data_IF_797080654299
#
_entry.id   IF_797080654299
#
_cell.length_a   1.000
_cell.length_b   1.000
_cell.length_c   1.000
_cell.angle_alpha   90.00
_cell.angle_beta   90.00
_cell.angle_gamma   90.00
#
_symmetry.space_group_name_H-M   'P 1'
#
loop_
_entity.id
_entity.type
_entity.pdbx_description
1 polymer ?
#
# COMPACT_ATOMS: atom_id res chain seq x y z
N UNK A 1 -8.21 1.52 11.74
CA UNK A 1 -8.20 0.62 10.54
C UNK A 1 -8.67 0.87 9.31
N UNK A 2 -10.40 1.02 9.61
CA UNK A 2 -11.67 1.75 8.29
C UNK A 2 -10.65 2.82 7.65
N UNK A 3 -10.53 4.05 8.47
CA UNK A 3 -9.73 5.30 8.36
C UNK A 3 -8.63 5.21 7.24
N UNK A 4 -7.59 4.20 7.94
CA UNK A 4 -6.25 4.20 6.97
C UNK A 4 -6.54 3.33 5.20
N UNK A 5 -7.38 2.63 5.59
CA UNK A 5 -8.10 2.22 3.84
C UNK A 5 -8.52 3.29 3.26
N UNK A 6 -9.85 4.46 3.40
CA UNK A 6 -10.05 5.58 3.06
C UNK A 6 -9.43 6.46 2.51
N UNK A 7 -8.12 6.69 3.38
CA UNK A 7 -7.32 7.16 3.12
C UNK A 7 -6.21 6.83 2.07
N UNK A 8 -5.72 6.08 1.91
CA UNK A 8 -5.12 5.38 0.76
C UNK A 8 -6.01 5.17 -0.42
N UNK A 9 -7.53 4.88 -0.18
CA UNK A 9 -8.03 4.76 -1.39
C UNK A 9 -8.73 5.77 -1.97
N UNK A 10 -8.44 6.86 -1.16
CA UNK A 10 -8.29 8.23 -1.53
C UNK A 10 -7.27 9.14 -2.23
N UNK A 11 -6.15 8.46 -1.95
CA UNK A 11 -4.62 9.01 -1.65
C UNK A 11 -3.95 8.57 -3.33
N UNK A 12 -3.01 8.40 -3.88
CA UNK A 12 -2.18 8.14 -4.74
C UNK A 12 -2.45 6.49 -4.82
N UNK A 13 -2.10 6.03 -4.06
CA UNK A 13 -2.73 4.64 -3.69
C UNK A 13 -3.28 4.00 -4.54
N UNK A 14 -4.85 4.46 -4.13
CA UNK A 14 -6.08 4.08 -4.49
C UNK A 14 -6.31 5.27 -6.64
N UNK A 15 -5.80 5.78 -6.85
CA UNK A 15 -5.44 6.65 -8.14
C UNK A 15 -4.34 5.05 -9.06
N UNK A 16 -3.95 4.76 -8.28
CA UNK A 16 -2.69 3.75 -8.71
C UNK A 16 -1.55 4.79 -9.89
N UNK A 17 -1.46 5.85 -8.83
CA UNK A 17 -0.49 7.25 -9.86
C UNK A 17 0.99 6.56 -10.22
N UNK A 18 1.09 5.49 -9.21
CA UNK A 18 2.45 4.97 -9.60
C UNK A 18 2.97 3.83 -10.21
N UNK A 19 1.21 3.63 -10.19
CA UNK A 19 1.54 1.85 -10.69
C UNK A 19 1.16 2.12 -12.79
N UNK A 20 2.08 1.11 -13.15
CA UNK A 20 2.24 0.92 -14.64
C UNK A 20 0.58 0.08 -15.31
N UNK A 21 -0.38 0.87 -15.35
CA UNK A 21 -1.95 0.86 -15.51
C UNK A 21 -2.06 0.45 -17.30
N UNK A 22 -0.99 0.55 -18.13
CA UNK A 22 -1.03 -0.15 -19.27
C UNK A 22 -1.50 -1.66 -19.70
N UNK A 23 -2.32 -1.98 -20.38
CA UNK A 23 -2.57 -3.32 -20.92
C UNK A 23 -1.22 -3.90 -21.62
N UNK A 24 -1.69 -5.18 -22.22
CA UNK A 24 -2.37 -5.84 -22.00
C UNK A 24 -3.21 -6.81 -20.23
N UNK A 25 -3.72 -6.68 -19.97
CA UNK A 25 -4.43 -7.57 -19.08
C UNK A 25 -4.94 -8.51 -18.84
N UNK A 26 -4.09 -9.11 -19.53
CA UNK A 26 -4.35 -11.15 -19.27
C UNK A 26 -4.17 -11.63 -17.83
N UNK A 27 -4.65 -12.45 -17.80
CA UNK A 27 -4.92 -13.34 -16.22
C UNK A 27 -3.35 -13.71 -16.16
N UNK A 28 -2.57 -12.93 -15.28
CA UNK A 28 -1.67 -13.28 -14.73
C UNK A 28 -1.09 -14.26 -13.78
N UNK A 29 0.20 -14.85 -13.58
CA UNK A 29 0.21 -15.96 -12.67
C UNK A 29 0.31 -15.10 -11.31
N UNK A 30 -0.25 -15.86 -10.16
CA UNK A 30 -0.65 -15.70 -8.83
C UNK A 30 0.65 -14.81 -8.60
N UNK A 31 1.99 -14.98 -8.65
CA UNK A 31 3.07 -14.22 -8.75
C UNK A 31 3.50 -12.66 -8.84
N UNK A 32 2.62 -12.62 -10.09
CA UNK A 32 3.12 -11.51 -11.04
C UNK A 32 1.95 -10.46 -10.50
N UNK A 33 1.32 -10.54 -9.61
CA UNK A 33 0.52 -9.28 -8.77
C UNK A 33 -0.53 -8.92 -9.09
N UNK A 34 -0.90 -7.35 -8.95
CA UNK A 34 -1.71 -7.14 -9.30
C UNK A 34 -1.94 -6.72 -10.82
N UNK A 35 -3.02 -7.12 -11.92
CA UNK A 35 -2.77 -7.57 -13.08
C UNK A 35 -4.32 -6.97 -13.89
N UNK A 36 -4.75 -5.82 -12.65
CA UNK A 36 -6.45 -5.37 -13.82
C UNK A 36 -6.50 -4.31 -14.18
N UNK A 37 -7.55 -3.79 -14.98
CA UNK A 37 -7.67 -2.49 -15.72
C UNK A 37 -8.44 -1.34 -14.57
N UNK A 38 -8.66 -1.89 -13.17
CA UNK A 38 -9.41 -0.97 -12.35
C UNK A 38 -8.18 -0.47 -11.88
N UNK A 39 -8.33 1.20 -11.37
CA UNK A 39 -7.56 1.69 -10.14
C UNK A 39 -8.34 0.63 -8.65
N UNK A 40 -7.16 0.61 -7.78
CA UNK A 40 -7.34 -0.17 -6.14
C UNK A 40 -9.16 0.87 -5.89
N UNK A 41 -9.07 2.18 -5.86
CA UNK A 41 -10.05 2.50 -5.65
C UNK A 41 -11.33 2.15 -6.19
N UNK A 42 -11.46 2.18 -7.90
CA UNK A 42 -12.09 1.61 -8.59
C UNK A 42 -12.80 0.08 -8.27
N UNK A 43 -11.51 -0.75 -8.24
CA UNK A 43 -11.63 -2.26 -7.47
C UNK A 43 -12.68 -1.92 -5.81
N UNK A 44 -12.57 -1.33 -5.73
CA UNK A 44 -12.98 -1.61 -4.16
C UNK A 44 -15.05 -0.72 -4.07
N UNK A 45 -15.12 0.07 -5.07
CA UNK A 45 -16.45 0.66 -5.20
C UNK A 45 -17.09 -0.34 -6.34
N UNK A 46 -16.39 -0.83 -7.04
CA UNK A 46 -16.99 -2.15 -8.13
C UNK A 46 -17.61 -3.33 -7.07
N UNK A 47 -16.23 -3.17 -6.60
CA UNK A 47 -16.64 -5.13 -5.54
C UNK A 47 -17.86 -4.96 -4.25
N UNK A 48 -17.44 -3.64 -3.72
CA UNK A 48 -18.57 -3.32 -2.72
C UNK A 48 -20.03 -3.20 -3.29
N UNK A 49 -20.23 -2.11 -4.20
CA UNK A 49 -21.34 -2.56 -5.37
C UNK A 49 -22.11 -4.19 -5.47
N UNK A 50 -21.12 -4.57 -6.01
CA UNK A 50 -21.59 -6.15 -6.12
C UNK A 50 -22.01 -6.92 -4.92
N UNK A 51 -21.43 -7.08 -4.14
CA UNK A 51 -21.40 -7.32 -2.82
C UNK A 51 -22.61 -7.05 -2.38
N UNK A 52 -22.84 -5.91 -2.06
CA UNK A 52 -24.15 -5.12 -1.29
C UNK A 52 -25.21 -5.67 -2.54
N UNK A 53 -25.08 -5.83 -3.98
CA UNK A 53 -26.27 -6.71 -4.44
C UNK A 53 -26.35 -7.96 -4.39
N UNK A 54 -25.61 -8.68 -4.30
CA UNK A 54 -25.33 -10.17 -3.81
C UNK A 54 -25.97 -10.50 -2.54
N UNK A 55 -25.27 -9.68 -1.86
CA UNK A 55 -26.17 -9.60 -0.21
C UNK A 55 -28.03 -9.11 -0.40
N UNK A 56 -28.41 -8.38 -1.10
CA UNK A 56 -29.54 -8.12 -0.84
C UNK A 56 -30.18 -9.27 -2.18
N UNK A 57 -30.17 -9.68 -2.35
CA UNK A 57 -30.62 -10.58 -3.91
C UNK A 57 -30.64 -12.22 -2.88
N UNK A 58 -29.73 -12.55 -2.04
CA UNK A 58 -29.30 -13.58 -0.94
C UNK A 58 -30.87 -13.66 0.12
N UNK A 59 -31.71 -13.06 0.18
CA UNK A 59 -33.06 -12.48 0.59
C UNK A 59 -32.62 -13.17 2.66
N UNK A 60 -31.88 -12.05 3.16
CA UNK A 60 -31.63 -12.97 4.42
C UNK A 60 -30.31 -12.67 5.02
N UNK A 61 -29.39 -12.28 4.39
CA UNK A 61 -27.96 -12.27 4.65
C UNK A 61 -26.95 -13.88 5.25
N UNK A 62 -26.66 -14.31 3.93
CA UNK A 62 -25.34 -14.61 4.46
C UNK A 62 -24.46 -14.46 5.84
N UNK A 63 -23.98 -15.39 6.36
CA UNK A 63 -23.27 -14.70 7.73
C UNK A 63 -21.78 -14.33 7.23
N UNK A 64 -21.56 -12.70 7.34
CA UNK A 64 -20.68 -11.94 6.89
C UNK A 64 -19.02 -13.00 6.35
N UNK A 65 -18.67 -14.09 7.46
CA UNK A 65 -17.86 -14.81 7.57
C UNK A 65 -17.89 -16.10 6.29
N UNK A 66 -19.31 -16.16 6.12
CA UNK A 66 -19.38 -16.98 4.71
C UNK A 66 -19.33 -16.74 3.48
N UNK A 67 -20.04 -15.46 3.41
CA UNK A 67 -19.81 -14.57 2.01
C UNK A 67 -18.01 -14.07 2.13
N UNK A 68 -17.23 -14.15 3.04
CA UNK A 68 -15.89 -13.37 2.97
C UNK A 68 -15.38 -14.70 2.54
N UNK A 69 -15.45 -15.87 3.28
CA UNK A 69 -14.55 -17.10 2.58
C UNK A 69 -15.30 -17.74 1.23
N UNK A 70 -16.45 -16.98 0.56
CA UNK A 70 -16.59 -17.73 -0.40
C UNK A 70 -16.06 -16.59 -1.64
N UNK A 71 -15.89 -15.24 -1.35
CA UNK A 71 -14.84 -14.11 -1.75
C UNK A 71 -13.15 -15.00 -1.81
N UNK A 72 -12.97 -15.44 -0.79
CA UNK A 72 -11.48 -15.77 -1.15
C UNK A 72 -11.37 -17.11 -2.17
N UNK A 73 -12.44 -18.13 -2.13
CA UNK A 73 -12.39 -19.33 -2.87
C UNK A 73 -12.86 -18.93 -4.35
N UNK A 74 -13.16 -17.33 -4.22
CA UNK A 74 -13.50 -16.47 -5.73
C UNK A 74 -14.67 -17.50 -6.64
N UNK A 75 -15.93 -17.89 -5.45
CA UNK A 75 -16.98 -18.49 -5.42
C UNK A 75 -18.05 -17.15 -6.35
N UNK A 76 -17.80 -16.23 -5.76
CA UNK A 76 -18.98 -15.20 -5.62
C UNK A 76 -19.00 -14.45 -6.98
N UNK A 77 -19.77 -14.40 -8.00
CA UNK A 77 -19.58 -13.27 -9.31
C UNK A 77 -19.89 -12.37 -8.92
N UNK A 78 -19.00 -11.24 -9.39
CA UNK A 78 -19.02 -9.78 -9.07
C UNK A 78 -19.24 -9.50 -10.67
N UNK A 79 -20.04 -9.73 -11.36
CA UNK A 79 -20.24 -9.74 -12.34
C UNK A 79 -19.25 -8.22 -13.36
N UNK A 80 -17.88 -8.51 -13.41
CA UNK A 80 -16.56 -8.49 -13.97
C UNK A 80 -16.02 -7.93 -12.96
N UNK A 81 -15.69 -8.29 -11.71
CA UNK A 81 -14.85 -7.95 -10.79
C UNK A 81 -14.33 -9.36 -10.32
N UNK A 82 -12.91 -9.47 -10.37
CA UNK A 82 -12.55 -10.78 -9.75
C UNK A 82 -12.66 -10.82 -8.52
N UNK A 83 -13.16 -11.61 -7.65
CA UNK A 83 -13.01 -11.95 -6.55
C UNK A 83 -12.42 -11.54 -5.38
N UNK A 84 -11.08 -12.94 -6.45
CA UNK A 84 -9.97 -13.26 -5.63
C UNK A 84 -9.03 -12.08 -5.45
N UNK A 85 -9.13 -11.26 -6.92
CA UNK A 85 -8.60 -10.42 -6.41
C UNK A 85 -8.76 -9.18 -6.03
N UNK A 86 -9.55 -9.06 -5.48
CA UNK A 86 -10.21 -7.79 -4.41
C UNK A 86 -10.11 -8.50 -3.09
N UNK A 87 -10.39 -9.98 -2.87
CA UNK A 87 -9.78 -9.97 -1.02
C UNK A 87 -8.70 -10.27 -0.92
N UNK A 88 -7.61 -10.70 -2.29
CA UNK A 88 -6.01 -10.53 -1.61
C UNK A 88 -5.55 -8.86 -1.60
N UNK A 89 -6.27 -8.04 -2.27
CA UNK A 89 -6.23 -6.73 -1.85
C UNK A 89 -6.57 -6.29 -0.44
N UNK A 90 -7.79 -6.46 0.10
CA UNK A 90 -8.72 -6.36 0.82
C UNK A 90 -7.89 -6.38 2.67
N UNK A 91 -7.14 -7.76 1.67
CA UNK A 91 -6.37 -8.52 2.83
C UNK A 91 -4.97 -8.09 2.95
N UNK A 92 -4.40 -7.75 1.91
CA UNK A 92 -3.24 -6.98 1.61
C UNK A 92 -3.19 -5.65 2.43
N UNK A 93 -3.91 -4.78 2.28
CA UNK A 93 -4.47 -3.49 3.08
C UNK A 93 -5.17 -3.51 4.57
N UNK A 94 -5.77 -4.43 4.70
CA UNK A 94 -5.93 -4.43 6.13
C UNK A 94 -4.67 -5.29 7.14
N UNK A 95 -3.85 -5.60 6.63
CA UNK A 95 -2.71 -6.22 6.88
C UNK A 95 -1.38 -4.66 7.20
N UNK A 96 -1.53 -4.36 6.29
CA UNK A 96 -0.81 -2.84 5.81
C UNK A 96 -1.67 -2.04 7.52
N UNK A 97 -2.82 -1.49 7.55
CA UNK A 97 -3.68 -0.97 8.74
C UNK A 97 -3.16 -1.47 10.14
N UNK A 98 -2.85 -2.50 9.92
CA UNK A 98 -3.20 -3.49 11.38
C UNK A 98 -1.45 -3.25 11.90
N UNK A 99 -0.41 -2.81 11.21
CA UNK A 99 0.99 -2.74 11.07
C UNK A 99 1.07 -1.55 11.09
N UNK A 100 0.71 -0.18 10.79
CA UNK A 100 1.11 0.80 10.08
C UNK A 100 1.40 1.54 11.56
N UNK A 101 1.70 2.66 11.62
CA UNK A 101 1.92 3.92 12.40
C UNK A 101 0.59 4.50 12.51
N UNK A 102 -0.32 4.82 14.14
CA UNK A 102 -1.09 4.97 13.97
C UNK A 102 -1.58 6.36 13.85
N UNK A 103 -0.51 7.58 14.05
CA UNK A 103 -0.95 9.08 12.87
C UNK A 103 -1.59 8.11 11.44
N UNK A 104 -1.26 7.50 10.82
CA UNK A 104 -1.94 7.45 9.12
C UNK A 104 -3.54 6.89 9.54
N UNK A 105 -4.08 6.53 10.58
CA UNK A 105 -5.52 6.13 10.92
C UNK A 105 -5.45 4.44 10.72
N UNK A 106 -4.40 4.05 11.14
CA UNK A 106 -4.53 2.57 11.30
C UNK A 106 -3.77 2.43 12.81
N UNK A 107 -3.46 0.69 13.11
CA UNK A 107 -2.93 0.48 14.23
C UNK A 107 -3.31 0.69 15.66
N UNK A 108 -4.90 1.50 15.91
CA UNK A 108 -5.18 1.85 17.13
C UNK A 108 -4.71 1.33 18.40
N UNK A 109 -4.12 2.69 19.15
CA UNK A 109 -3.57 2.09 20.50
C UNK A 109 -2.18 1.46 20.52
N UNK A 110 -1.31 1.08 19.17
CA UNK A 110 -0.96 0.59 19.00
C UNK A 110 -1.34 -1.01 18.84
N UNK A 111 -1.85 -1.23 19.00
CA UNK A 111 -2.36 -3.09 19.37
C UNK A 111 -1.52 -3.90 18.21
N UNK A 112 -1.07 -3.83 16.75
CA UNK A 112 -0.66 -4.33 16.23
C UNK A 112 0.74 -4.33 16.54
N UNK A 113 1.36 -3.43 17.28
CA UNK A 113 2.36 -3.08 17.40
C UNK A 113 2.97 -3.96 18.62
N UNK A 114 2.14 -3.88 19.82
CA UNK A 114 1.65 -4.42 21.35
C UNK A 114 1.96 -5.80 21.04
N UNK A 115 1.31 -6.47 20.14
CA UNK A 115 1.42 -8.12 20.06
C UNK A 115 2.60 -8.66 19.45
N UNK A 116 3.21 -7.33 18.66
CA UNK A 116 4.54 -8.09 18.38
C UNK A 116 5.87 -7.92 19.51
N UNK A 117 5.37 -7.04 20.38
CA UNK A 117 6.27 -6.77 20.98
C UNK A 117 7.29 -5.20 20.95
N UNK A 118 6.96 -4.23 19.53
CA UNK A 118 7.35 -3.53 19.36
C UNK A 118 6.96 -2.40 20.23
N UNK A 119 7.95 -1.45 20.54
CA UNK A 119 7.64 -0.95 21.55
C UNK A 119 6.92 1.07 20.96
N UNK A 120 7.29 0.91 19.36
CA UNK A 120 6.80 2.14 18.99
C UNK A 120 7.88 2.39 18.16
N UNK A 121 7.13 3.46 17.17
CA UNK A 121 8.78 4.47 16.19
C UNK A 121 9.28 5.26 16.90
N UNK A 122 10.40 4.87 17.30
CA UNK A 122 11.37 5.60 17.75
C UNK A 122 12.01 7.02 16.84
N UNK A 123 11.70 8.27 17.13
CA UNK A 123 11.91 9.04 15.89
C UNK A 123 13.15 9.97 16.42
N UNK A 124 14.32 9.61 16.14
CA UNK A 124 15.77 10.25 15.96
C UNK A 124 16.00 11.44 15.36
N UNK A 125 15.41 12.76 15.70
CA UNK A 125 15.46 14.01 15.44
C UNK A 125 17.09 14.37 15.66
N UNK A 126 18.35 14.17 14.76
CA UNK A 126 19.00 14.54 15.07
C UNK A 126 19.34 16.22 15.11
N UNK A 127 19.75 16.83 16.16
CA UNK A 127 19.42 18.06 16.96
C UNK A 127 20.78 18.98 15.91
N UNK A 128 20.77 18.89 14.65
CA UNK A 128 21.83 19.60 13.57
C UNK A 128 21.41 20.79 12.79
N UNK A 129 20.17 21.03 12.98
CA UNK A 129 19.95 22.17 12.08
C UNK A 129 19.13 23.45 12.78
N UNK A 130 19.14 24.19 13.88
CA UNK A 130 18.70 25.67 14.40
C UNK A 130 18.64 26.26 13.19
N UNK A 131 17.24 27.05 13.38
CA UNK A 131 16.29 27.70 13.07
C UNK A 131 15.13 27.44 11.55
N UNK A 132 13.89 27.46 12.29
CA UNK A 132 13.32 27.81 11.50
C UNK A 132 12.90 28.02 10.06
N UNK A 133 12.18 26.91 9.66
CA UNK A 133 11.62 26.94 8.02
C UNK A 133 10.53 25.26 7.86
N UNK A 134 9.58 25.84 7.43
CA UNK A 134 8.52 24.73 7.04
C UNK A 134 8.97 23.60 6.49
N UNK A 135 8.47 22.56 7.57
CA UNK A 135 9.02 21.34 6.73
C UNK A 135 8.44 20.67 5.87
N UNK A 136 8.86 20.98 4.79
CA UNK A 136 8.45 19.90 3.71
C UNK A 136 9.09 18.60 3.16
N UNK A 137 8.69 17.91 3.60
CA UNK A 137 8.79 15.93 3.80
C UNK A 137 8.13 15.99 2.36
N UNK A 138 9.51 15.20 1.85
CA UNK A 138 9.22 14.51 0.39
C UNK A 138 9.14 12.29 1.36
N UNK A 139 8.01 12.03 0.66
CA UNK A 139 8.40 10.59 0.87
C UNK A 139 9.14 9.65 0.64
N UNK A 140 10.07 9.29 1.64
CA UNK A 140 10.48 7.77 1.83
C UNK A 140 9.68 6.70 1.06
N UNK A 141 8.97 6.07 0.01
CA UNK A 141 8.72 4.99 0.05
C UNK A 141 9.60 3.86 -0.33
N UNK A 142 9.22 2.63 0.26
CA UNK A 142 10.18 1.49 -0.09
C UNK A 142 10.61 0.76 -1.52
N UNK A 143 10.22 1.54 -2.29
CA UNK A 143 10.65 0.99 -3.55
C UNK A 143 11.26 2.19 -4.58
N UNK A 144 12.34 2.42 -3.73
CA UNK A 144 13.47 3.66 -4.38
C UNK A 144 14.66 2.55 -4.51
N UNK A 145 14.75 1.19 -5.65
CA UNK A 145 16.14 0.86 -6.08
C UNK A 145 16.52 0.84 -7.38
N UNK A 146 17.70 1.32 -7.54
CA UNK A 146 18.82 1.55 -8.09
C UNK A 146 19.72 2.83 -8.75
N UNK A 147 20.57 2.72 -9.52
CA UNK A 147 21.75 1.75 -9.40
C UNK A 147 23.68 2.54 -9.18
N UNK A 148 24.10 1.45 -8.84
CA UNK A 148 25.41 1.27 -7.93
C UNK A 148 26.24 2.95 -9.07
N UNK A 149 27.24 2.61 -8.16
CA UNK A 149 28.12 4.05 -8.36
C UNK A 149 28.87 3.74 -10.09
N UNK A 150 29.70 4.57 -9.85
CA UNK A 150 30.80 4.84 -11.22
C UNK A 150 31.93 5.70 -10.70
N UNK A 151 33.51 4.66 -11.31
CA UNK A 151 34.44 5.11 -10.80
C UNK A 151 35.47 5.66 -11.67
N UNK A 152 36.07 6.55 -11.14
CA UNK A 152 37.57 6.93 -12.10
C UNK A 152 37.41 8.56 -12.50
N UNK A 153 37.98 9.22 -12.17
CA UNK A 153 39.22 9.65 -12.58
C UNK A 153 40.27 9.87 -11.88
N UNK A 154 41.75 9.41 -12.51
CA UNK A 154 42.68 9.82 -12.08
C UNK A 154 44.14 10.49 -12.57
N UNK A 155 44.35 11.00 -12.10
CA UNK A 155 45.82 11.67 -11.91
C UNK A 155 46.43 12.94 -12.36
N UNK A 156 47.14 13.61 -11.96
CA UNK A 156 48.28 14.80 -12.24
C UNK A 156 47.52 15.82 -11.63
N UNK A 157 48.34 16.73 -10.72
CA UNK A 157 49.82 16.33 -9.98
C UNK A 157 50.64 18.02 -10.66
N UNK A 158 51.12 19.09 -9.09
CA UNK A 158 52.11 20.01 -9.21
C UNK A 158 51.98 20.28 -7.82
N UNK A 159 53.62 20.53 -7.40
CA UNK A 159 53.63 20.65 -6.38
C UNK A 159 53.47 22.46 -5.99
N UNK A 160 53.64 23.00 -4.74
CA UNK A 160 54.35 23.84 -4.21
C UNK A 160 54.55 23.83 -2.35
N UNK A 161 56.04 23.93 -2.20
CA UNK A 161 56.59 24.33 -0.96
C UNK A 161 56.80 25.12 -0.41
N UNK A 162 56.92 25.52 1.04
CA UNK A 162 57.96 26.62 1.72
C UNK A 162 57.03 27.81 1.93
N UNK A 163 57.27 27.94 3.55
CA UNK A 163 56.98 29.48 4.25
C UNK A 163 56.99 28.97 5.67
#
# INVERSE_FOLDING_TARGET
>A
MPLFIDHQLAGAYGRAGSWYMQGPWDKGEDTQGYQSRMTPSALYRAAITAIDQHAVASQGGERFAALLSDLEKGKVDLGGVDAKTFFKMLWLNTKEGMFSDPIYGGNKDMAGWKMLGFPGARYIISSGSTATGTATISPLSVFAAGPLGTARDRHRGSEASFG
#
